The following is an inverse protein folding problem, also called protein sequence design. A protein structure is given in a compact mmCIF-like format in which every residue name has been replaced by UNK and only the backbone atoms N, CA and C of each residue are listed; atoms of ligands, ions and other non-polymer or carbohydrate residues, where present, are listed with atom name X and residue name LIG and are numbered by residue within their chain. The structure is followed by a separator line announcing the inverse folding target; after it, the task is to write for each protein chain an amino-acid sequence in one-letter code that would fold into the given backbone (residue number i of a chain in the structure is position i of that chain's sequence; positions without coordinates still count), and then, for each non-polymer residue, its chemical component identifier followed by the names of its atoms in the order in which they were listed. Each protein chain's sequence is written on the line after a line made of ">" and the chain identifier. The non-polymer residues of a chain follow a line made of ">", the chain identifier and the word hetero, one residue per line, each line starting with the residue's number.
data_IF_781774120795
#
_entry.id   IF_781774120795
#
_cell.length_a   1.000
_cell.length_b   1.000
_cell.length_c   1.000
_cell.angle_alpha   90.00
_cell.angle_beta   90.00
_cell.angle_gamma   90.00
#
_symmetry.space_group_name_H-M   'P 1'
#
loop_
_entity.id
_entity.type
_entity.pdbx_description
1 polymer ?
#
# COMPACT_ATOMS: atom_id res chain seq x y z
N UNK A 1 4.15 -10.65 -22.83
CA UNK A 1 3.26 -9.30 -22.98
C UNK A 1 3.36 -8.83 -20.80
N UNK A 2 3.51 -9.84 -20.34
CA UNK A 2 3.51 -9.27 -18.95
C UNK A 2 4.69 -8.97 -18.58
N UNK A 3 6.13 -8.85 -19.23
CA UNK A 3 7.35 -8.47 -19.10
C UNK A 3 7.73 -6.45 -18.90
N UNK A 4 6.34 -5.60 -20.02
CA UNK A 4 6.37 -4.53 -19.75
C UNK A 4 5.35 -3.70 -19.26
N UNK A 5 4.71 -4.18 -18.06
CA UNK A 5 3.98 -3.69 -17.56
C UNK A 5 4.80 -2.72 -16.11
N UNK A 6 4.78 -1.78 -16.27
CA UNK A 6 5.54 -1.34 -14.54
C UNK A 6 4.58 -0.98 -13.78
N UNK A 7 5.16 -1.00 -12.74
CA UNK A 7 4.52 -1.43 -10.90
C UNK A 7 5.09 -0.55 -10.21
N UNK A 8 4.77 1.05 -9.89
CA UNK A 8 4.99 2.17 -9.18
C UNK A 8 4.32 1.54 -7.57
N UNK A 9 5.58 1.52 -6.86
CA UNK A 9 5.51 1.25 -5.00
C UNK A 9 5.66 2.49 -4.55
N UNK A 10 4.54 3.05 -3.75
CA UNK A 10 4.92 4.45 -3.33
C UNK A 10 5.20 4.33 -1.74
N UNK A 11 6.22 4.17 -0.99
CA UNK A 11 6.28 4.04 -0.04
C UNK A 11 6.59 5.14 0.74
N UNK A 12 5.70 6.07 2.10
CA UNK A 12 5.63 7.19 2.64
C UNK A 12 6.80 6.55 4.14
N UNK A 13 7.95 7.21 4.11
CA UNK A 13 8.61 7.35 5.41
C UNK A 13 8.80 8.16 6.39
N UNK A 14 8.68 7.85 7.35
CA UNK A 14 8.81 9.26 8.72
C UNK A 14 9.23 8.94 10.07
N UNK A 15 10.04 8.63 10.51
CA UNK A 15 11.19 8.57 11.70
C UNK A 15 10.81 6.68 11.99
N UNK A 16 10.93 6.21 10.49
CA UNK A 16 11.07 4.64 10.58
C UNK A 16 12.44 3.80 10.49
N UNK A 17 14.09 4.34 11.00
CA UNK A 17 15.00 4.18 10.84
C UNK A 17 15.10 2.60 11.13
N UNK A 18 14.20 2.01 12.38
CA UNK A 18 14.17 0.52 12.86
C UNK A 18 13.92 -0.13 12.02
N UNK A 19 12.74 0.39 10.94
CA UNK A 19 12.16 -0.43 10.13
C UNK A 19 11.83 -0.74 8.66
N UNK A 20 12.50 0.94 8.00
CA UNK A 20 12.83 1.03 6.92
C UNK A 20 13.62 0.10 5.82
N UNK A 21 14.82 -0.55 6.57
CA UNK A 21 15.28 -1.57 5.88
C UNK A 21 15.03 -2.83 5.21
N UNK A 22 14.18 -3.61 6.45
CA UNK A 22 13.25 -4.55 5.77
C UNK A 22 11.57 -4.59 4.89
N UNK A 23 11.93 -3.26 4.94
CA UNK A 23 10.59 -2.91 4.71
C UNK A 23 11.29 -3.12 2.72
N UNK A 24 12.36 -1.87 2.52
CA UNK A 24 12.42 -1.93 1.13
C UNK A 24 13.57 -3.35 0.66
N UNK A 25 13.98 -4.06 1.42
CA UNK A 25 14.58 -5.22 1.24
C UNK A 25 13.33 -6.14 0.69
N UNK A 26 12.25 -6.46 1.46
CA UNK A 26 10.88 -7.17 1.00
C UNK A 26 10.23 -6.44 -0.02
N UNK A 27 10.50 -5.44 -0.87
CA UNK A 27 9.97 -4.72 -1.69
C UNK A 27 11.08 -5.28 -3.15
N UNK A 28 12.25 -5.21 -2.61
CA UNK A 28 13.19 -5.12 -3.68
C UNK A 28 13.45 -6.51 -4.02
N UNK A 29 13.07 -7.85 -3.37
CA UNK A 29 12.81 -9.16 -3.55
C UNK A 29 11.74 -9.54 -4.33
N UNK A 30 10.93 -8.73 -4.06
CA UNK A 30 9.62 -9.20 -5.04
C UNK A 30 10.14 -10.21 -6.59
N UNK A 31 9.10 -11.12 -6.49
CA UNK A 31 9.65 -11.82 -7.68
C UNK A 31 8.75 -10.88 -9.11
N UNK A 32 8.15 -10.30 -8.93
CA UNK A 32 7.72 -9.42 -10.21
C UNK A 32 8.86 -8.09 -10.36
N UNK A 33 9.85 -7.81 -11.22
CA UNK A 33 10.95 -7.47 -11.46
C UNK A 33 11.13 -5.71 -12.27
N UNK A 34 10.25 -5.45 -12.53
CA UNK A 34 9.36 -4.34 -13.58
C UNK A 34 8.62 -3.39 -12.47
N UNK A 35 9.86 -2.79 -11.65
CA UNK A 35 8.66 -1.88 -10.39
C UNK A 35 10.15 -0.74 -10.34
N UNK A 36 9.01 0.15 -9.85
CA UNK A 36 10.20 1.63 -9.74
C UNK A 36 9.09 1.56 -8.25
N UNK A 37 10.71 2.46 -7.18
CA UNK A 37 10.00 2.41 -5.82
C UNK A 37 10.25 3.85 -5.21
N UNK A 38 9.03 4.25 -5.22
CA UNK A 38 9.14 5.53 -5.09
C UNK A 38 9.17 5.85 -3.29
N UNK A 39 10.23 6.14 -2.64
CA UNK A 39 10.67 6.69 -1.31
C UNK A 39 9.99 7.92 -1.16
N UNK A 40 9.21 8.39 -0.51
CA UNK A 40 8.98 10.23 -0.04
C UNK A 40 9.53 9.73 1.70
N UNK A 41 10.25 10.58 2.40
CA UNK A 41 10.98 10.96 3.58
C UNK A 41 10.17 12.12 4.06
N UNK A 42 9.28 12.14 4.86
CA UNK A 42 8.26 13.25 5.05
C UNK A 42 8.91 14.29 6.69
N UNK A 43 10.21 14.49 6.25
CA UNK A 43 11.16 14.90 7.25
C UNK A 43 11.47 14.39 8.66
N UNK A 44 11.80 13.34 8.14
CA UNK A 44 12.71 12.05 9.41
C UNK A 44 13.57 13.03 10.50
N UNK A 45 13.60 13.05 11.26
CA UNK A 45 14.91 13.27 12.44
C UNK A 45 15.43 12.17 12.85
N UNK A 46 15.42 11.24 12.61
CA UNK A 46 15.95 9.98 13.34
C UNK A 46 17.16 9.55 11.60
N UNK A 47 17.69 8.43 11.54
CA UNK A 47 18.98 7.91 10.68
C UNK A 47 18.14 7.60 9.53
N UNK A 48 16.35 7.70 9.41
CA UNK A 48 15.69 7.75 8.42
C UNK A 48 16.34 7.91 6.83
N UNK A 49 16.71 9.10 6.52
CA UNK A 49 17.27 9.63 5.64
C UNK A 49 18.19 9.08 5.40
N UNK A 50 19.32 8.99 6.17
CA UNK A 50 20.83 8.15 5.40
C UNK A 50 20.45 6.88 5.05
N UNK A 51 19.87 6.01 5.45
CA UNK A 51 19.63 4.73 5.09
C UNK A 51 18.83 4.67 3.61
N UNK A 52 17.79 5.95 3.67
CA UNK A 52 17.39 5.41 2.32
C UNK A 52 18.27 5.85 1.45
N UNK A 53 19.02 6.71 1.32
CA UNK A 53 20.23 7.21 0.63
C UNK A 53 21.40 6.29 0.29
N UNK A 54 21.63 5.33 1.33
CA UNK A 54 22.18 3.85 0.71
C UNK A 54 21.74 2.97 0.12
N UNK A 55 20.13 3.27 0.13
CA UNK A 55 19.28 2.42 -0.60
C UNK A 55 19.40 2.42 -1.85
N UNK A 56 18.93 4.09 -2.37
CA UNK A 56 19.05 4.91 -3.36
C UNK A 56 20.64 4.33 -4.51
N UNK A 57 21.28 4.27 -3.83
CA UNK A 57 22.40 4.38 -4.39
C UNK A 57 23.35 2.54 -4.54
N UNK A 58 22.26 1.76 -4.95
CA UNK A 58 22.43 0.42 -4.47
C UNK A 58 21.69 0.04 -5.41
N UNK A 59 20.66 0.88 -5.61
CA UNK A 59 19.29 -0.21 -6.40
C UNK A 59 19.07 1.11 -7.40
N UNK A 60 18.93 0.92 -8.54
CA UNK A 60 18.87 1.86 -9.25
C UNK A 60 17.04 1.93 -9.37
N UNK A 61 16.49 1.16 -9.13
CA UNK A 61 14.95 1.21 -9.21
C UNK A 61 14.40 1.88 -7.69
N UNK A 62 15.02 2.65 -6.70
CA UNK A 62 14.78 3.51 -5.69
C UNK A 62 14.69 4.42 -5.79
N UNK A 63 13.86 5.37 -5.90
CA UNK A 63 13.44 6.71 -6.34
C UNK A 63 13.33 7.57 -4.67
N UNK A 64 14.74 8.13 -3.90
CA UNK A 64 14.42 9.10 -2.73
C UNK A 64 14.06 10.06 -2.95
N UNK A 65 12.62 10.55 -2.13
CA UNK A 65 12.76 12.17 -1.92
C UNK A 65 12.46 12.63 -0.70
N UNK A 66 13.36 13.37 -0.26
CA UNK A 66 12.86 14.32 0.72
C UNK A 66 11.91 15.64 1.24
N UNK A 67 11.36 15.88 1.88
CA UNK A 67 10.61 17.11 2.02
C UNK A 67 10.39 17.16 3.36
N UNK A 68 9.94 18.60 3.67
CA UNK A 68 9.28 18.86 4.83
C UNK A 68 8.18 18.08 4.92
N UNK A 69 8.00 18.14 6.81
CA UNK A 69 6.64 17.04 7.22
C UNK A 69 5.07 17.76 6.93
N UNK A 70 5.07 16.95 6.20
CA UNK A 70 3.41 17.65 5.42
C UNK A 70 2.37 16.67 5.65
N UNK A 71 2.70 15.24 6.34
CA UNK A 71 1.87 14.11 6.53
C UNK A 71 1.56 13.19 5.35
N UNK A 72 1.03 11.77 5.72
CA UNK A 72 0.65 10.75 5.10
C UNK A 72 -0.17 11.29 3.90
N UNK A 73 -1.07 12.11 3.98
CA UNK A 73 -1.96 12.13 2.78
C UNK A 73 -1.29 12.83 1.53
N UNK A 74 -0.36 14.06 1.91
CA UNK A 74 0.31 15.00 1.21
C UNK A 74 1.32 13.83 0.43
N UNK A 75 1.91 13.07 1.30
CA UNK A 75 2.89 12.24 1.08
C UNK A 75 2.86 11.37 -0.34
N UNK A 76 1.56 10.29 0.08
CA UNK A 76 0.81 9.40 -1.12
C UNK A 76 0.29 10.21 -1.99
N UNK A 77 -0.24 11.42 -2.16
CA UNK A 77 -0.55 12.61 -3.38
C UNK A 77 0.82 12.80 -4.65
N UNK A 78 1.79 13.00 -3.42
CA UNK A 78 3.54 13.69 -4.19
C UNK A 78 3.50 11.82 -4.83
N UNK A 79 3.34 10.63 -4.19
CA UNK A 79 4.16 9.50 -4.91
C UNK A 79 3.18 9.49 -6.08
N UNK A 80 1.95 9.24 -5.83
CA UNK A 80 0.94 8.99 -6.86
C UNK A 80 1.21 9.93 -8.44
N UNK A 81 1.46 11.58 -7.84
CA UNK A 81 1.96 12.48 -8.96
C UNK A 81 3.18 12.08 -9.70
N UNK A 82 4.27 11.33 -8.91
CA UNK A 82 5.58 11.04 -9.46
C UNK A 82 5.64 9.34 -10.25
N UNK A 83 4.38 8.74 -10.21
CA UNK A 83 4.14 7.36 -10.33
C UNK A 83 4.21 6.81 -11.97
N UNK A 84 4.99 6.58 -12.57
CA UNK A 84 4.59 6.55 -14.19
C UNK A 84 4.28 4.99 -14.49
N UNK A 85 4.13 3.84 -13.45
CA UNK A 85 3.89 2.39 -13.51
C UNK A 85 2.59 2.68 -14.11
N UNK A 86 1.90 1.66 -14.90
CA UNK A 86 0.55 0.96 -15.55
C UNK A 86 0.16 1.01 -14.12
N UNK A 87 0.66 0.65 -13.48
CA UNK A 87 -0.19 0.38 -12.27
C UNK A 87 0.22 0.88 -10.59
N UNK A 88 0.08 1.02 -9.53
CA UNK A 88 0.58 1.29 -7.98
C UNK A 88 -0.13 1.05 -7.08
N UNK A 89 0.93 0.93 -6.11
CA UNK A 89 0.71 0.35 -4.73
C UNK A 89 1.12 1.17 -3.69
N UNK A 90 1.01 0.56 -2.86
CA UNK A 90 1.02 1.02 -1.77
C UNK A 90 1.63 0.53 -0.26
N UNK A 91 3.09 0.55 -0.04
CA UNK A 91 3.60 -0.09 1.46
C UNK A 91 4.06 0.92 2.61
N UNK A 92 3.76 0.90 3.80
CA UNK A 92 4.09 1.95 4.68
C UNK A 92 5.36 1.34 5.30
N UNK A 93 6.31 2.38 5.25
CA UNK A 93 7.98 2.12 5.63
C UNK A 93 8.31 1.24 6.83
N UNK A 94 7.25 0.87 7.53
CA UNK A 94 7.23 -0.52 8.73
C UNK A 94 6.50 -1.98 8.87
N UNK A 95 5.94 -1.28 7.44
CA UNK A 95 5.70 -2.84 7.21
C UNK A 95 6.09 -3.93 6.00
N UNK A 96 5.96 -5.07 6.15
CA UNK A 96 7.13 -6.04 5.12
C UNK A 96 6.09 -6.83 4.29
N UNK A 97 6.26 -6.79 2.93
CA UNK A 97 5.66 -7.85 2.08
C UNK A 97 5.89 -9.24 1.68
N UNK A 98 5.17 -10.27 1.63
CA UNK A 98 5.99 -11.33 0.66
C UNK A 98 6.61 -11.51 -0.79
N UNK A 99 7.14 -12.09 -0.82
CA UNK A 99 8.08 -11.98 -2.15
C UNK A 99 7.17 -12.15 -3.51
N UNK A 100 6.13 -13.17 -3.55
CA UNK A 100 4.98 -13.06 -4.48
C UNK A 100 3.80 -12.15 -4.87
N UNK A 101 3.60 -11.06 -3.44
CA UNK A 101 2.62 -10.05 -3.74
C UNK A 101 2.04 -9.53 -5.12
N UNK A 102 3.36 -8.63 -5.32
CA UNK A 102 2.54 -7.79 -6.27
C UNK A 102 2.78 -8.68 -8.12
N UNK A 103 3.64 -9.92 -8.04
CA UNK A 103 3.48 -10.73 -8.92
C UNK A 103 1.66 -11.69 -9.16
N UNK A 104 1.27 -11.80 -7.94
CA UNK A 104 -0.09 -12.62 -7.95
C UNK A 104 -0.84 -11.48 -7.90
N UNK A 105 -0.94 -9.81 -7.34
CA UNK A 105 -1.55 -8.81 -7.74
C UNK A 105 -2.00 -8.61 -9.14
N UNK A 106 -0.61 -8.54 -9.78
CA UNK A 106 -1.11 -8.12 -11.63
C UNK A 106 -1.35 -9.12 -12.39
N UNK A 107 -1.40 -10.82 -11.87
CA UNK A 107 -1.78 -11.87 -12.68
C UNK A 107 -3.30 -11.72 -12.47
N UNK A 108 -3.35 -11.53 -11.35
CA UNK A 108 -5.27 -11.31 -11.08
C UNK A 108 -6.03 -10.29 -12.19
N UNK A 109 -5.26 -8.93 -11.31
CA UNK A 109 -5.75 -8.03 -12.53
C UNK A 109 -6.12 -8.34 -13.80
N UNK A 110 -4.65 -8.53 -14.65
CA UNK A 110 -4.90 -8.93 -15.87
C UNK A 110 -6.05 -10.45 -16.23
N UNK A 111 -5.94 -11.37 -15.37
CA UNK A 111 -6.56 -12.40 -15.60
C UNK A 111 -8.50 -12.29 -15.95
N UNK A 112 -8.50 -11.33 -15.20
CA UNK A 112 -9.77 -10.59 -14.49
C UNK A 112 -10.44 -9.41 -15.48
N UNK A 113 -9.55 -9.07 -15.79
CA UNK A 113 -9.61 -7.53 -16.19
C UNK A 113 -9.88 -6.72 -15.08
N UNK A 114 -10.00 -6.93 -14.46
CA UNK A 114 -9.97 -5.97 -12.89
C UNK A 114 -8.94 -4.44 -12.92
N UNK A 115 -9.74 -3.22 -12.43
CA UNK A 115 -9.10 -2.18 -12.52
C UNK A 115 -8.26 -1.54 -11.04
N UNK A 116 -8.95 -2.89 -9.68
CA UNK A 116 -8.16 -2.84 -8.76
C UNK A 116 -8.13 -4.41 -8.12
N UNK A 117 -6.83 -4.88 -7.50
CA UNK A 117 -6.74 -6.27 -7.15
C UNK A 117 -5.98 -6.36 -5.66
N UNK A 118 -7.09 -6.93 -5.14
CA UNK A 118 -6.30 -6.92 -3.79
C UNK A 118 -6.16 -8.09 -2.73
N UNK A 119 -5.61 -8.41 -1.80
CA UNK A 119 -5.48 -9.38 -0.95
C UNK A 119 -5.83 -9.17 0.72
N UNK A 120 -5.51 -10.46 1.19
CA UNK A 120 -5.83 -9.99 3.09
C UNK A 120 -4.31 -9.37 3.70
N UNK A 121 -4.71 -8.95 4.75
CA UNK A 121 -3.87 -8.70 5.78
C UNK A 121 -3.35 -9.44 6.91
N UNK A 122 -1.88 -9.72 6.54
CA UNK A 122 -1.33 -10.42 8.32
C UNK A 122 -0.80 -9.67 9.05
N UNK A 123 -1.44 -9.61 10.15
CA UNK A 123 -1.54 -8.67 11.23
C UNK A 123 0.10 -9.24 12.69
N UNK A 124 1.25 -8.97 12.57
CA UNK A 124 1.67 -8.80 13.43
C UNK A 124 2.17 -8.10 14.41
N UNK A 125 2.47 -8.77 15.73
CA UNK A 125 3.03 -8.64 16.94
C UNK A 125 4.66 -8.64 17.15
N UNK A 126 5.02 -7.62 17.94
CA UNK A 126 6.36 -7.96 18.56
C UNK A 126 6.62 -8.91 19.72
N UNK A 127 5.50 -9.61 20.27
CA UNK A 127 5.36 -11.04 20.71
C UNK A 127 5.67 -12.58 20.25
N UNK A 128 5.69 -11.97 19.03
CA UNK A 128 5.40 -13.16 18.07
C UNK A 128 3.75 -13.57 17.88
N UNK A 129 3.04 -13.07 18.34
CA UNK A 129 1.57 -13.36 17.64
C UNK A 129 1.20 -13.27 16.20
N UNK A 130 0.58 -13.46 15.68
CA UNK A 130 0.27 -13.30 14.15
C UNK A 130 -1.49 -13.82 13.86
N UNK A 131 -2.05 -12.44 13.50
CA UNK A 131 -3.53 -12.66 13.02
C UNK A 131 -3.47 -12.72 11.95
N UNK A 132 -4.67 -13.75 10.91
CA UNK A 132 -4.82 -13.31 9.44
C UNK A 132 -6.19 -13.87 9.79
N UNK A 133 -7.09 -13.31 9.25
CA UNK A 133 -8.79 -13.28 9.09
C UNK A 133 -8.98 -14.21 8.13
N UNK A 134 -8.36 -14.86 7.34
CA UNK A 134 -8.69 -16.13 6.60
C UNK A 134 -7.42 -16.55 5.39
N UNK A 135 -7.21 -16.63 4.60
CA UNK A 135 -5.63 -17.68 3.62
C UNK A 135 -6.22 -18.95 3.05
N UNK A 136 -7.66 -18.68 2.24
CA UNK A 136 -8.07 -19.95 1.62
C UNK A 136 -7.84 -19.76 0.40
N UNK A 137 -6.92 -18.91 0.17
CA UNK A 137 -6.70 -18.94 -1.61
C UNK A 137 -8.15 -18.42 -2.16
N UNK A 138 -9.39 -18.50 -1.79
CA UNK A 138 -10.80 -18.05 -2.56
C UNK A 138 -10.75 -16.76 -3.22
N UNK A 139 -10.99 -17.05 -4.92
CA UNK A 139 -11.24 -15.73 -5.24
C UNK A 139 -12.24 -15.53 -6.02
N UNK A 140 -12.83 -13.84 -5.17
CA UNK A 140 -13.68 -13.46 -5.30
C UNK A 140 -13.84 -11.73 -6.22
N UNK A 141 -14.53 -11.85 -7.70
CA UNK A 141 -14.78 -10.24 -8.19
C UNK A 141 -15.88 -9.97 -8.25
N UNK A 142 -16.12 -8.31 -7.97
CA UNK A 142 -16.58 -7.89 -7.67
C UNK A 142 -16.72 -6.99 -8.74
N UNK A 143 -17.85 -6.72 -9.18
CA UNK A 143 -18.61 -5.33 -9.80
C UNK A 143 -18.60 -4.29 -9.24
N UNK A 144 -18.65 -2.98 -9.33
CA UNK A 144 -18.66 -1.58 -8.53
C UNK A 144 -19.45 -1.79 -7.45
N UNK A 145 -20.84 -1.62 -7.66
CA UNK A 145 -21.61 -1.82 -6.40
C UNK A 145 -21.75 -2.54 -5.30
N UNK A 146 -21.31 -4.03 -5.54
CA UNK A 146 -20.72 -5.22 -4.70
C UNK A 146 -19.36 -4.80 -3.94
N UNK A 147 -18.46 -4.11 -4.81
CA UNK A 147 -16.77 -3.75 -4.53
C UNK A 147 -17.34 -2.86 -3.28
N UNK A 148 -18.26 -1.95 -3.11
CA UNK A 148 -18.28 -0.95 -2.78
C UNK A 148 -18.90 -1.22 -1.23
N UNK A 149 -19.74 -1.77 -1.49
CA UNK A 149 -20.76 -2.94 -0.21
C UNK A 149 -20.04 -3.63 0.50
N UNK A 150 -18.95 -4.49 -0.05
CA UNK A 150 -17.91 -4.98 0.55
C UNK A 150 -16.76 -3.98 1.36
N UNK A 151 -16.14 -3.03 0.83
CA UNK A 151 -15.44 -2.18 1.24
C UNK A 151 -16.24 -1.61 2.39
N UNK A 152 -17.14 -1.06 2.50
CA UNK A 152 -17.80 -0.08 3.63
C UNK A 152 -18.25 -1.18 5.08
N UNK A 153 -18.62 -2.52 4.07
CA UNK A 153 -18.75 -3.18 5.45
C UNK A 153 -17.51 -4.15 6.35
N UNK A 154 -16.22 -3.81 5.51
CA UNK A 154 -15.32 -4.77 5.94
C UNK A 154 -15.04 -5.48 6.32
N UNK A 155 -15.67 -6.44 5.44
CA UNK A 155 -15.45 -8.07 6.11
C UNK A 155 -14.74 -8.95 5.39
N UNK A 156 -14.58 -8.52 4.35
CA UNK A 156 -13.86 -9.34 3.26
C UNK A 156 -12.64 -8.19 2.83
N UNK A 157 -13.03 -6.90 2.40
CA UNK A 157 -11.97 -5.53 1.96
C UNK A 157 -12.02 -5.20 2.77
N UNK A 158 -10.41 -5.31 3.47
CA UNK A 158 -9.52 -4.34 4.41
C UNK A 158 -9.91 -2.83 3.51
N UNK A 159 -10.10 -2.01 4.43
CA UNK A 159 -10.15 -0.59 4.17
C UNK A 159 -8.75 0.22 4.04
N UNK A 160 -7.59 -0.64 4.03
CA UNK A 160 -6.37 0.05 3.76
C UNK A 160 -5.60 0.18 2.18
N UNK A 161 -4.67 1.35 1.91
CA UNK A 161 -4.23 1.08 0.48
C UNK A 161 -3.43 0.01 -0.11
N UNK A 162 -2.74 -0.47 1.65
CA UNK A 162 -1.07 -1.02 1.12
C UNK A 162 -1.82 -2.52 0.58
N UNK A 163 -2.54 -3.03 0.62
CA UNK A 163 -3.02 -4.44 0.19
C UNK A 163 -3.20 -4.62 -0.95
N UNK A 164 -3.19 -3.86 -1.89
CA UNK A 164 -3.91 -3.27 -3.19
C UNK A 164 -2.96 -2.93 -4.27
N UNK A 165 -3.32 -3.70 -5.62
CA UNK A 165 -2.71 -2.54 -6.41
C UNK A 165 -4.15 -2.04 -7.39
N UNK A 166 -3.51 -1.21 -8.10
CA UNK A 166 -4.64 -0.40 -8.17
C UNK A 166 -3.97 0.29 -10.15
N UNK A 167 -4.86 0.21 -11.01
CA UNK A 167 -4.48 0.56 -12.37
C UNK A 167 -4.26 2.12 -11.92
N UNK A 168 -3.30 2.99 -12.72
CA UNK A 168 -2.61 4.12 -12.32
C UNK A 168 -3.65 4.88 -12.80
N UNK A 169 -4.53 4.95 -13.56
CA UNK A 169 -5.61 6.08 -14.50
C UNK A 169 -6.84 6.23 -13.20
N UNK A 170 -7.24 5.26 -12.52
CA UNK A 170 -7.91 5.68 -11.54
C UNK A 170 -7.61 6.75 -10.02
N UNK A 171 -6.10 6.72 -10.01
CA UNK A 171 -5.61 8.04 -9.22
C UNK A 171 -5.24 9.14 -10.11
N UNK A 172 -5.57 9.53 -10.95
CA UNK A 172 -5.70 10.67 -11.45
C UNK A 172 -6.88 11.60 -11.43
N UNK A 173 -6.71 12.35 -10.77
CA UNK A 173 -7.88 13.23 -10.34
C UNK A 173 -8.81 13.06 -9.67
N UNK A 174 -8.07 12.01 -8.70
CA UNK A 174 -8.85 11.45 -7.43
C UNK A 174 -8.14 12.18 -6.12
N UNK A 175 -7.97 13.73 -6.49
CA UNK A 175 -7.54 14.29 -5.48
C UNK A 175 -8.63 14.12 -4.03
N UNK A 176 -7.69 13.80 -2.80
CA UNK A 176 -8.78 14.00 -1.43
C UNK A 176 -8.48 15.51 -1.12
N UNK A 177 -9.12 15.52 -0.20
CA UNK A 177 -9.45 16.57 0.99
C UNK A 177 -7.69 16.28 1.76
N UNK A 178 -7.05 16.89 1.57
CA UNK A 178 -5.66 16.64 2.40
C UNK A 178 -5.70 16.43 3.72
N UNK A 179 -6.59 17.55 4.19
CA UNK A 179 -7.15 17.78 5.69
C UNK A 179 -7.94 16.67 6.70
N UNK A 180 -8.44 15.67 5.30
CA UNK A 180 -8.60 14.86 6.16
C UNK A 180 -7.33 13.50 6.65
N UNK A 181 -7.27 13.61 7.72
CA UNK A 181 -6.38 13.07 8.93
C UNK A 181 -6.28 11.32 9.09
N UNK A 182 -7.53 11.26 9.52
CA UNK A 182 -8.35 10.00 9.70
C UNK A 182 -9.30 9.15 8.61
N UNK A 183 -8.96 8.15 8.71
CA UNK A 183 -9.60 7.12 7.50
C UNK A 183 -9.83 8.04 5.88
N UNK A 184 -8.25 8.27 5.88
CA UNK A 184 -7.63 8.48 4.14
C UNK A 184 -7.93 7.69 3.41
N UNK A 185 -7.48 6.61 4.11
CA UNK A 185 -7.32 5.16 3.05
C UNK A 185 -8.79 4.73 2.67
N UNK A 186 -9.77 5.13 4.12
CA UNK A 186 -11.38 4.58 3.45
C UNK A 186 -11.84 5.30 2.54
N UNK A 187 -11.27 6.66 2.82
CA UNK A 187 -12.07 7.67 1.60
C UNK A 187 -11.38 7.52 0.47
N UNK A 188 -10.48 7.03 0.46
CA UNK A 188 -9.23 6.67 -0.88
C UNK A 188 -9.95 6.26 -1.55
N UNK A 189 -10.32 4.55 -0.99
CA UNK A 189 -10.57 3.26 -1.41
C UNK A 189 -11.86 3.10 -1.70
N UNK A 190 -12.55 4.42 -1.72
CA UNK A 190 -14.33 4.50 -1.78
C UNK A 190 -14.08 5.30 -3.20
N UNK A 191 -13.37 6.65 -3.31
CA UNK A 191 -13.29 7.57 -4.73
C UNK A 191 -12.83 6.34 -6.22
N UNK A 192 -11.46 5.59 -5.09
CA UNK A 192 -11.22 4.68 -6.45
C UNK A 192 -12.16 3.42 -6.89
N UNK A 193 -13.30 2.71 -5.70
CA UNK A 193 -14.24 1.95 -5.87
C UNK A 193 -15.21 2.46 -6.67
N UNK A 194 -15.45 3.98 -6.92
CA UNK A 194 -16.42 4.26 -7.32
C UNK A 194 -16.48 4.40 -9.09
N UNK A 195 -14.76 4.82 -8.88
CA UNK A 195 -14.24 4.24 -10.77
C UNK A 195 -13.84 3.40 -10.91
N UNK A 196 -13.56 2.37 -10.30
CA UNK A 196 -13.79 0.84 -11.07
C UNK A 196 -14.87 0.27 -11.47
N UNK A 197 -14.67 -0.25 -12.44
CA UNK A 197 -15.89 -1.16 -12.97
C UNK A 197 -15.99 -2.63 -12.30
N UNK A 198 -14.48 -2.85 -12.12
CA UNK A 198 -14.55 -4.36 -11.74
C UNK A 198 -13.19 -4.15 -10.61
N UNK A 199 -13.45 -5.06 -9.50
CA UNK A 199 -12.60 -5.44 -8.22
C UNK A 199 -12.43 -7.30 -8.36
N UNK A 200 -11.00 -7.51 -8.11
CA UNK A 200 -11.02 -8.99 -7.43
C UNK A 200 -9.69 -8.79 -6.55
N UNK A 201 -10.72 -9.92 -5.66
CA UNK A 201 -9.79 -10.54 -4.34
C UNK A 201 -9.26 -11.76 -4.57
N UNK A 202 -7.99 -11.83 -3.99
CA UNK A 202 -7.86 -13.26 -3.57
C UNK A 202 -7.14 -13.51 -2.14
N UNK A 203 -7.57 -14.27 -1.43
CA UNK A 203 -7.59 -14.72 0.04
C UNK A 203 -6.44 -15.14 0.13
N UNK A 204 -4.96 -14.39 -0.05
CA UNK A 204 -3.98 -14.71 0.32
C UNK A 204 -3.36 -13.39 1.23
N UNK A 205 -2.55 -13.37 2.33
CA UNK A 205 -2.45 -12.52 3.22
C UNK A 205 -0.65 -12.44 2.92
N UNK A 206 -0.22 -11.75 2.06
CA UNK A 206 1.10 -11.49 1.53
C UNK A 206 1.61 -9.87 2.31
N UNK A 207 0.69 -9.24 2.99
CA UNK A 207 0.98 -8.20 3.19
C UNK A 207 1.25 -7.91 5.08
N UNK A 208 2.10 -7.84 5.54
CA UNK A 208 2.27 -8.04 7.11
C UNK A 208 2.43 -6.95 7.62
N UNK A 209 1.26 -6.20 8.84
CA UNK A 209 1.17 -5.18 9.23
C UNK A 209 1.58 -5.08 10.44
N UNK A 210 2.61 -4.25 10.95
CA UNK A 210 3.29 -4.97 12.18
C UNK A 210 3.09 -3.86 13.23
N UNK A 211 2.00 -3.94 13.90
CA UNK A 211 1.38 -3.31 15.08
C UNK A 211 2.73 -3.05 16.01
N UNK A 212 3.11 -1.82 16.32
CA UNK A 212 3.65 -0.99 17.48
C UNK A 212 2.95 -0.20 18.37
N UNK A 213 3.56 -0.32 19.86
CA UNK A 213 2.85 0.42 20.62
C UNK A 213 2.55 2.12 20.27
N UNK A 214 3.77 2.49 19.68
CA UNK A 214 3.49 3.94 19.27
C UNK A 214 2.72 4.07 17.89
N UNK A 215 2.04 2.80 17.32
CA UNK A 215 1.44 3.26 16.00
C UNK A 215 -0.13 4.23 16.11
N UNK A 216 -0.31 5.02 15.47
CA UNK A 216 -1.37 5.76 14.91
C UNK A 216 -2.31 5.41 15.27
N UNK A 217 -2.63 4.27 14.52
CA UNK A 217 -3.87 3.38 14.48
C UNK A 217 -4.10 3.01 16.17
N UNK A 218 -2.94 3.33 17.00
CA UNK A 218 -3.47 2.53 18.66
C UNK A 218 -4.02 3.99 19.75
N UNK A 219 -3.93 5.29 18.91
CA UNK A 219 -4.29 6.18 19.93
C UNK A 219 -5.82 6.07 20.11
N UNK A 220 -5.89 5.60 21.40
CA UNK A 220 -7.37 5.67 22.03
C UNK A 220 -8.24 6.47 22.02
N UNK A 221 -7.29 8.37 21.83
CA UNK A 221 -8.53 9.02 21.40
C UNK A 221 -9.33 9.04 20.56
N UNK A 222 -9.03 8.57 19.48
CA UNK A 222 -10.11 8.29 18.63
C UNK A 222 -11.06 7.05 18.16
N UNK A 223 -11.03 6.39 19.25
CA UNK A 223 -11.96 5.35 19.64
C UNK A 223 -13.16 5.61 20.72
N UNK A 224 -13.34 7.17 21.17
CA UNK A 224 -14.15 7.44 22.19
C UNK A 224 -15.31 8.29 21.51
N UNK A 225 -15.12 8.50 20.23
CA UNK A 225 -16.18 9.46 19.30
C UNK A 225 -16.83 8.94 18.49
N UNK A 226 -17.10 7.51 18.77
CA UNK A 226 -18.16 7.09 17.77
C UNK A 226 -19.00 6.25 18.69
#
# INVERSE_FOLDING_TARGET
>A
MKNNILISIIVPAYNVEQWIERCLDSIRNQTYRNLEIIVIDDGSTDKTPEILESYSQKEERIIVVHQENSGLAIVREKGIAMAKGDYVGFVDGDDVIESNMYERLLNNAIKYHADISHCGIKYCFYDGRVKMHWGTGDIKVFDRDTGIKELLSAEIIEPSLCNKLYKRELLYNSCLDVTIVNYEDLLRNFVLFQRAEKTIYEDFCPYQYWRRENSMSNNAELTKQF
#
